data_IF_717960367772
#
_entry.id   IF_717960367772
#
_cell.length_a   1.000
_cell.length_b   1.000
_cell.length_c   1.000
_cell.angle_alpha   90.00
_cell.angle_beta   90.00
_cell.angle_gamma   90.00
#
_symmetry.space_group_name_H-M   'P 1'
#
loop_
_entity.id
_entity.type
_entity.pdbx_description
1 polymer ?
#
# COMPACT_ATOMS: atom_id res chain seq x y z
N UNK A 1 -7.93 11.86 16.61
CA UNK A 1 -6.51 10.12 16.48
C UNK A 1 -6.62 9.72 15.16
N UNK A 2 -5.11 9.42 14.50
CA UNK A 2 -5.40 8.60 13.30
C UNK A 2 -5.53 7.46 13.84
N UNK A 3 -6.85 6.77 13.31
CA UNK A 3 -6.70 5.18 13.17
C UNK A 3 -5.57 4.58 12.60
N UNK A 4 -4.49 3.65 12.97
CA UNK A 4 -3.71 3.38 12.37
C UNK A 4 -4.73 1.93 12.08
N UNK A 5 -4.59 1.33 10.79
CA UNK A 5 -4.89 -0.06 9.91
C UNK A 5 -3.97 -0.81 9.28
N UNK A 6 -4.08 -2.02 9.63
CA UNK A 6 -3.19 -3.23 9.16
C UNK A 6 -3.51 -2.80 7.22
N UNK A 7 -2.37 -3.36 6.65
CA UNK A 7 -2.85 -3.28 5.04
C UNK A 7 -1.69 -4.63 4.91
N UNK A 8 -2.08 -5.80 4.12
CA UNK A 8 -1.80 -6.82 4.07
C UNK A 8 -1.44 -6.33 2.30
N UNK A 9 -0.43 -6.81 1.95
CA UNK A 9 0.95 -6.79 0.64
C UNK A 9 0.83 -8.36 0.09
N UNK A 10 0.10 -8.33 -0.77
CA UNK A 10 -0.01 -9.92 -1.38
C UNK A 10 1.29 -9.66 -2.69
N UNK A 11 2.18 -10.35 -2.84
CA UNK A 11 3.21 -10.73 -3.78
C UNK A 11 3.10 -11.33 -4.68
N UNK A 12 3.18 -11.53 -5.84
CA UNK A 12 3.56 -12.46 -7.35
C UNK A 12 4.22 -13.53 -6.16
N UNK A 13 5.81 -13.62 -5.37
CA UNK A 13 5.98 -14.59 -5.43
C UNK A 13 5.29 -15.08 -3.51
N UNK A 14 4.14 -15.35 -3.52
CA UNK A 14 3.47 -15.45 -2.13
C UNK A 14 3.82 -15.06 -0.88
N UNK A 15 4.80 -14.01 -0.80
CA UNK A 15 5.23 -13.12 0.62
C UNK A 15 4.13 -12.64 0.46
N UNK A 16 3.77 -12.14 1.82
CA UNK A 16 2.70 -11.09 2.37
C UNK A 16 3.31 -10.45 3.31
N UNK A 17 3.23 -9.14 3.15
CA UNK A 17 3.86 -8.16 3.99
C UNK A 17 2.81 -7.56 4.64
N UNK A 18 2.73 -7.54 6.25
CA UNK A 18 1.97 -6.10 6.20
C UNK A 18 2.43 -4.69 7.22
N UNK A 19 1.85 -3.80 6.79
CA UNK A 19 2.28 -2.87 6.78
C UNK A 19 0.87 -1.83 7.41
N UNK A 20 1.44 -1.11 9.01
CA UNK A 20 0.48 -0.85 9.51
C UNK A 20 0.77 0.67 9.36
N UNK A 21 -0.43 1.48 8.86
CA UNK A 21 -0.21 2.74 8.64
C UNK A 21 -1.81 3.44 8.73
N UNK A 22 -1.86 4.97 8.47
CA UNK A 22 -2.98 5.54 8.61
C UNK A 22 -3.64 5.68 7.59
N UNK A 23 -3.20 5.55 6.32
CA UNK A 23 -3.86 5.55 5.20
C UNK A 23 -2.88 4.72 3.98
N UNK A 24 -4.12 3.86 3.46
CA UNK A 24 -3.84 3.30 2.18
C UNK A 24 -2.61 3.87 1.25
N UNK A 25 -2.53 5.01 1.71
CA UNK A 25 -1.55 5.71 0.21
C UNK A 25 -0.19 5.67 0.67
N UNK A 26 -0.07 5.94 1.89
CA UNK A 26 1.15 5.78 3.07
C UNK A 26 1.51 4.57 2.37
N UNK A 27 0.77 3.04 3.15
CA UNK A 27 1.16 1.88 3.55
C UNK A 27 1.69 1.37 2.11
N UNK A 28 1.23 1.96 0.91
CA UNK A 28 1.62 1.86 -0.74
C UNK A 28 3.23 1.94 -0.86
N UNK A 29 3.32 3.23 -0.18
CA UNK A 29 4.36 4.22 -0.41
C UNK A 29 5.66 3.46 0.60
N UNK A 30 5.54 3.16 1.52
CA UNK A 30 6.11 2.40 2.22
C UNK A 30 6.55 1.28 1.48
N UNK A 31 5.88 0.30 1.35
CA UNK A 31 5.74 -0.84 0.33
C UNK A 31 7.09 -0.45 -0.90
N UNK A 32 6.31 -0.21 -1.65
CA UNK A 32 7.18 0.49 -2.72
C UNK A 32 8.50 0.94 -2.36
N UNK A 33 8.98 1.68 -1.71
CA UNK A 33 10.18 1.66 -0.95
C UNK A 33 11.09 0.74 -0.45
N UNK A 34 10.28 -0.81 -0.07
CA UNK A 34 10.83 -1.94 0.38
C UNK A 34 11.07 -2.61 -0.81
N UNK A 35 9.91 -2.78 -1.99
CA UNK A 35 10.13 -3.86 -3.03
C UNK A 35 10.00 -3.07 -4.50
N UNK A 36 10.61 -3.64 -5.51
CA UNK A 36 10.66 -3.36 -7.03
C UNK A 36 10.33 -4.12 -7.37
N UNK A 37 8.51 -4.02 -7.43
CA UNK A 37 7.35 -4.42 -7.77
C UNK A 37 6.86 -4.07 -8.76
N UNK A 38 5.91 -4.23 -10.17
CA UNK A 38 5.33 -3.36 -10.35
C UNK A 38 3.67 -3.58 -10.18
N UNK A 39 3.34 -4.62 -9.65
CA UNK A 39 2.04 -4.72 -9.27
C UNK A 39 1.64 -5.58 -8.07
N UNK A 40 0.54 -4.92 -7.04
CA UNK A 40 0.49 -5.78 -5.64
C UNK A 40 -0.93 -5.51 -5.66
N UNK A 41 -1.14 -6.97 -4.84
CA UNK A 41 -2.69 -7.10 -4.50
C UNK A 41 -2.36 -6.75 -2.75
N UNK A 42 -3.45 -5.82 -2.30
CA UNK A 42 -3.81 -5.24 -0.96
C UNK A 42 -5.17 -5.34 -0.34
N UNK A 43 -4.95 -5.80 0.40
CA UNK A 43 -6.43 -6.15 1.88
C UNK A 43 -5.89 -5.49 3.03
N UNK A 44 -7.38 -4.62 3.13
CA UNK A 44 -7.21 -3.62 4.50
C UNK A 44 -8.65 -3.38 4.70
N UNK A 45 -8.90 -3.62 6.31
CA UNK A 45 -10.00 -3.66 6.80
C UNK A 45 -10.71 -1.85 6.86
N UNK A 46 -11.47 -1.54 6.46
CA UNK A 46 -11.97 0.27 6.46
C UNK A 46 -12.21 0.59 7.55
N UNK A 47 -12.29 1.59 7.83
CA UNK A 47 -12.63 2.40 9.18
C UNK A 47 -14.23 2.08 9.55
N UNK A 48 -14.83 1.31 8.65
CA UNK A 48 -16.39 0.99 9.03
C UNK A 48 -16.48 -0.58 8.95
N UNK A 49 -15.49 -1.27 8.86
CA UNK A 49 -14.97 -2.76 9.49
C UNK A 49 -14.70 -3.49 8.24
N UNK A 50 -15.19 -2.70 6.70
CA UNK A 50 -15.93 -3.63 5.87
C UNK A 50 -14.36 -3.94 5.19
N UNK A 51 -14.03 -5.09 4.63
CA UNK A 51 -12.82 -5.17 4.20
C UNK A 51 -12.84 -5.05 2.71
N UNK A 52 -11.53 -4.48 1.99
CA UNK A 52 -11.18 -3.61 1.34
C UNK A 52 -10.02 -4.04 0.99
N UNK A 53 -9.99 -4.87 -0.92
CA UNK A 53 -9.05 -5.34 -1.71
C UNK A 53 -9.40 -4.58 -2.96
N UNK A 54 -7.80 -4.46 -3.24
CA UNK A 54 -7.28 -3.38 -4.33
C UNK A 54 -6.23 -4.24 -4.75
N UNK A 55 -6.12 -4.04 -6.18
CA UNK A 55 -4.87 -4.19 -7.14
C UNK A 55 -4.27 -3.04 -7.13
N UNK A 56 -3.25 -2.35 -6.86
CA UNK A 56 -2.56 -1.63 -6.63
C UNK A 56 -1.20 -1.56 -8.12
N UNK A 57 -1.33 -0.58 -9.03
CA UNK A 57 0.15 -0.27 -9.80
C UNK A 57 1.47 0.45 -9.08
N UNK A 58 2.40 -0.15 -9.42
CA UNK A 58 3.55 0.39 -8.46
C UNK A 58 4.42 1.13 -9.90
N UNK A 59 5.17 2.11 -9.82
CA UNK A 59 5.42 3.27 -8.74
C UNK A 59 4.08 4.14 -8.34
N UNK A 60 3.31 4.27 -7.07
CA UNK A 60 2.53 5.02 -6.43
C UNK A 60 3.18 6.63 -6.33
N UNK A 61 3.27 7.43 -7.06
CA UNK A 61 4.14 8.95 -6.86
C UNK A 61 3.79 9.24 -8.14
N UNK A 62 4.40 11.00 -7.91
CA UNK A 62 4.95 11.85 -8.84
C UNK A 62 5.92 11.56 -9.88
N UNK A 63 5.59 11.28 -10.95
CA UNK A 63 6.74 10.92 -11.79
C UNK A 63 7.68 11.96 -12.35
N UNK A 64 7.11 13.36 -11.83
CA UNK A 64 8.37 14.95 -12.08
C UNK A 64 7.96 15.14 -11.24
N UNK A 65 9.65 15.48 -10.47
CA UNK A 65 9.93 16.89 -9.13
C UNK A 65 9.63 17.79 -10.12
N UNK A 66 8.68 18.47 -9.52
CA UNK A 66 8.34 20.21 -10.16
C UNK A 66 9.55 20.73 -9.24
N UNK A 67 10.85 21.14 -10.33
CA UNK A 67 11.65 22.02 -9.71
C UNK A 67 13.16 21.61 -9.92
N UNK A 68 14.07 22.43 -10.96
CA UNK A 68 14.74 22.94 -10.51
C UNK A 68 14.74 24.46 -11.15
#
# INVERSE_FOLDING_TARGET
>A
MAKMRIFKFWKDDKETEEIESSSFKKAVKSFQNKVKQSMVYVEWVSKKGQEMTKWQKLPLGRKDKIGK
#
